data_IF_846801454878
#
_entry.id   IF_846801454878
#
_cell.length_a   1.000
_cell.length_b   1.000
_cell.length_c   1.000
_cell.angle_alpha   90.00
_cell.angle_beta   90.00
_cell.angle_gamma   90.00
#
_symmetry.space_group_name_H-M   'P 1'
#
loop_
_entity.id
_entity.type
_entity.pdbx_description
1 polymer ?
#
# COMPACT_ATOMS: atom_id res chain seq x y z
N UNK A 1 2.74 19.44 -7.94
CA UNK A 1 3.80 18.48 -8.05
C UNK A 1 3.90 17.97 -9.45
N UNK A 2 4.73 17.58 -9.74
CA UNK A 2 4.84 16.36 -11.28
C UNK A 2 4.33 15.26 -10.80
N UNK A 3 3.14 14.62 -11.16
CA UNK A 3 2.29 13.29 -11.17
C UNK A 3 3.36 12.08 -11.03
N UNK A 4 3.08 11.28 -9.72
CA UNK A 4 4.47 10.50 -9.35
C UNK A 4 3.98 9.08 -10.20
N UNK A 5 4.87 8.28 -9.68
CA UNK A 5 4.91 7.07 -10.66
C UNK A 5 3.98 5.60 -9.41
N UNK A 6 2.56 5.53 -9.47
CA UNK A 6 1.98 4.90 -8.65
C UNK A 6 2.29 3.46 -8.59
N UNK A 7 2.02 3.09 -7.09
CA UNK A 7 2.36 1.61 -6.84
C UNK A 7 1.20 0.82 -7.74
N UNK A 8 1.52 -0.28 -8.03
CA UNK A 8 0.85 -1.38 -8.84
C UNK A 8 0.18 -2.49 -7.89
N UNK A 9 -0.84 -3.19 -7.90
CA UNK A 9 -1.53 -4.24 -7.59
C UNK A 9 -0.67 -5.28 -7.33
N UNK A 10 0.29 -5.56 -8.91
CA UNK A 10 1.10 -6.40 -8.87
C UNK A 10 2.24 -6.59 -8.00
N UNK A 11 3.26 -5.36 -7.99
CA UNK A 11 3.94 -4.79 -7.05
C UNK A 11 3.96 -5.01 -5.44
N UNK A 12 2.80 -4.35 -5.16
CA UNK A 12 2.50 -4.99 -3.53
C UNK A 12 2.12 -6.98 -3.30
N UNK A 13 1.55 -7.46 -4.68
CA UNK A 13 1.60 -8.72 -4.23
C UNK A 13 2.65 -9.38 -4.05
N UNK A 14 3.86 -8.80 -4.88
CA UNK A 14 5.50 -9.55 -4.96
C UNK A 14 6.23 -8.94 -3.61
N UNK A 15 5.70 -7.44 -3.20
CA UNK A 15 6.18 -7.36 -1.96
C UNK A 15 5.62 -7.84 -0.77
N UNK A 16 4.60 -8.27 -0.67
CA UNK A 16 3.75 -8.72 0.17
C UNK A 16 4.42 -10.30 0.56
N UNK A 17 4.62 -10.85 -0.63
CA UNK A 17 5.30 -12.38 -0.55
C UNK A 17 6.91 -12.40 -0.23
N UNK A 18 7.64 -11.25 -0.64
CA UNK A 18 9.13 -10.99 -0.21
C UNK A 18 9.56 -10.54 1.33
N UNK A 19 8.17 -10.01 1.69
CA UNK A 19 8.40 -9.41 3.47
C UNK A 19 7.92 -11.05 4.33
N UNK A 20 6.94 -11.47 3.99
CA UNK A 20 6.15 -13.36 4.35
C UNK A 20 7.73 -14.02 4.42
N UNK A 21 8.35 -14.11 2.81
CA UNK A 21 9.25 -15.04 3.10
C UNK A 21 11.00 -14.96 4.22
N UNK A 22 11.08 -13.09 4.11
CA UNK A 22 12.03 -12.97 4.64
C UNK A 22 11.53 -12.83 6.43
N UNK A 23 10.47 -12.16 6.98
CA UNK A 23 10.19 -11.99 8.28
C UNK A 23 8.55 -12.86 8.68
N UNK A 24 8.80 -14.12 8.27
CA UNK A 24 7.45 -15.17 8.82
C UNK A 24 6.45 -14.30 8.72
N UNK A 25 5.18 -14.93 8.84
CA UNK A 25 3.43 -15.06 8.78
C UNK A 25 3.29 -15.69 8.06
N UNK A 26 1.25 -15.45 7.56
CA UNK A 26 0.63 -15.96 6.49
C UNK A 26 0.97 -15.65 5.30
N UNK A 27 1.02 -15.86 4.19
CA UNK A 27 1.09 -15.72 2.79
C UNK A 27 -0.39 -15.78 2.73
N UNK A 28 -1.14 -14.77 1.44
CA UNK A 28 -2.33 -14.49 0.75
C UNK A 28 -2.86 -13.27 1.27
N UNK A 29 -4.04 -13.09 0.35
CA UNK A 29 -5.09 -11.54 0.47
C UNK A 29 -5.72 -12.37 0.97
N UNK A 30 -6.40 -11.48 1.78
CA UNK A 30 -7.62 -11.50 2.55
C UNK A 30 -8.90 -11.19 2.06
N UNK A 31 -8.42 -10.04 1.08
CA UNK A 31 -9.85 -9.20 0.62
C UNK A 31 -8.81 -8.21 -0.47
N UNK A 32 -9.09 -8.68 -1.46
CA UNK A 32 -8.58 -7.69 -2.78
C UNK A 32 -9.25 -6.38 -3.15
N UNK A 33 -10.36 -6.23 -2.82
CA UNK A 33 -11.45 -5.02 -2.91
C UNK A 33 -10.52 -4.09 -1.68
N UNK A 34 -10.78 -4.77 -0.63
CA UNK A 34 -9.80 -3.72 0.04
C UNK A 34 -8.01 -3.35 -0.25
N UNK A 35 -7.34 -4.12 -0.73
CA UNK A 35 -5.84 -3.80 -1.43
C UNK A 35 -6.44 -2.45 -2.38
N UNK A 36 -7.33 -2.96 -3.48
CA UNK A 36 -7.24 -2.09 -4.51
C UNK A 36 -7.95 -0.35 -3.87
N UNK A 37 -8.81 -0.88 -2.74
CA UNK A 37 -9.21 0.54 -2.26
C UNK A 37 -8.37 1.54 -1.85
N UNK A 38 -6.99 0.75 -1.04
CA UNK A 38 -5.97 1.19 -0.41
C UNK A 38 -5.04 2.13 -1.94
N UNK A 39 -5.09 1.31 -3.08
CA UNK A 39 -3.90 2.13 -3.66
C UNK A 39 -4.67 2.81 -4.43
N UNK A 40 -5.93 3.26 -4.12
CA UNK A 40 -6.44 4.39 -5.30
C UNK A 40 -6.17 5.47 -4.13
N UNK A 41 -6.60 5.24 -2.64
CA UNK A 41 -6.85 6.64 -2.04
C UNK A 41 -5.71 7.75 -2.36
N UNK A 42 -4.41 7.04 -2.34
CA UNK A 42 -3.58 8.28 -2.80
C UNK A 42 -3.32 9.11 -4.31
N UNK A 43 -3.93 8.44 -5.02
CA UNK A 43 -4.60 8.59 -6.68
C UNK A 43 -5.43 10.15 -6.27
N UNK A 44 -6.89 9.58 -5.38
CA UNK A 44 -7.73 10.59 -5.47
C UNK A 44 -7.35 11.62 -4.38
N UNK A 45 -6.12 11.57 -3.66
CA UNK A 45 -5.99 12.70 -2.95
C UNK A 45 -5.16 13.88 -3.60
N UNK A 46 -4.16 12.97 -4.43
CA UNK A 46 -3.62 13.91 -5.59
C UNK A 46 -4.36 14.52 -6.86
N UNK A 47 -5.51 14.12 -7.02
CA UNK A 47 -6.68 14.70 -7.75
C UNK A 47 -7.54 15.63 -6.92
N UNK A 48 -7.42 15.53 -5.60
CA UNK A 48 -8.46 16.61 -5.16
C UNK A 48 -8.22 16.88 -4.06
N UNK A 49 -6.86 16.73 -3.55
CA UNK A 49 -6.59 17.64 -2.28
C UNK A 49 -5.03 18.50 -2.19
N UNK A 50 -4.73 18.99 -1.92
CA UNK A 50 -3.30 20.06 -1.61
C UNK A 50 -2.25 18.97 -1.15
N UNK A 51 -1.57 18.10 -1.31
CA UNK A 51 -0.72 16.84 -0.90
C UNK A 51 0.83 17.07 -1.63
N UNK A 52 1.80 16.90 -0.80
CA UNK A 52 3.14 16.78 -1.23
C UNK A 52 3.22 15.35 -1.33
N UNK A 53 4.65 14.41 -1.79
CA UNK A 53 4.61 13.00 -1.89
C UNK A 53 4.57 12.54 -0.66
N UNK A 54 5.00 13.11 0.60
CA UNK A 54 5.30 12.06 1.82
C UNK A 54 3.64 12.39 2.31
N UNK A 55 2.86 13.31 1.76
CA UNK A 55 1.50 13.08 2.37
C UNK A 55 0.71 11.42 1.44
N UNK A 56 1.34 11.71 0.37
CA UNK A 56 1.13 10.12 -0.63
C UNK A 56 1.37 9.08 0.22
N UNK A 57 2.96 8.93 0.19
CA UNK A 57 3.27 7.60 1.00
C UNK A 57 2.79 7.29 2.42
N UNK A 58 2.25 8.32 2.93
CA UNK A 58 1.66 8.21 4.28
C UNK A 58 0.22 7.43 4.09
N UNK A 59 -0.64 8.56 2.96
CA UNK A 59 -2.01 8.00 2.38
C UNK A 59 -1.94 5.84 2.20
N UNK A 60 -0.78 5.96 1.65
CA UNK A 60 -0.70 4.14 1.28
C UNK A 60 -0.35 3.20 2.70
N UNK A 61 0.07 3.88 3.38
CA UNK A 61 0.40 2.89 4.50
C UNK A 61 -0.78 2.97 5.71
N UNK A 62 -1.61 4.28 5.54
CA UNK A 62 -2.72 4.06 6.55
C UNK A 62 -3.60 2.91 5.81
N UNK A 63 -4.00 3.85 4.74
CA UNK A 63 -4.58 2.48 3.39
C UNK A 63 -4.63 1.09 3.76
N UNK A 64 -3.20 0.43 3.41
CA UNK A 64 -3.38 -0.67 3.75
C UNK A 64 -3.57 -1.64 5.25
N UNK A 65 -2.81 -0.32 6.21
CA UNK A 65 -2.52 -0.56 7.32
C UNK A 65 -3.69 -0.77 8.44
N UNK A 66 -4.75 0.44 7.97
CA UNK A 66 -6.20 0.22 8.60
C UNK A 66 -7.06 -0.65 7.54
N UNK A 67 -6.85 -1.34 6.38
CA UNK A 67 -7.65 -2.25 5.65
C UNK A 67 -7.49 -3.39 5.58
N UNK A 68 -6.61 -3.82 6.25
CA UNK A 68 -5.66 -5.25 6.26
C UNK A 68 -6.20 -5.79 5.33
N UNK A 69 -5.97 -5.68 4.23
CA UNK A 69 -5.89 -6.58 3.05
C UNK A 69 -5.53 -8.26 3.16
N UNK A 70 -4.42 -8.31 3.59
CA UNK A 70 -3.66 -9.30 3.94
C UNK A 70 -4.22 -10.42 5.15
N UNK A 71 -3.73 -11.80 4.99
CA UNK A 71 -4.32 -12.71 6.04
C UNK A 71 -3.05 -12.18 6.89
N UNK A 72 -2.08 -11.95 6.94
CA UNK A 72 -0.77 -11.28 7.61
C UNK A 72 0.09 -10.40 7.05
N UNK A 73 0.86 -9.90 7.82
CA UNK A 73 1.80 -8.93 6.97
C UNK A 73 1.39 -7.12 6.99
N UNK A 74 0.29 -6.87 7.08
CA UNK A 74 -0.62 -5.68 6.89
C UNK A 74 0.41 -4.27 7.36
N UNK A 75 0.57 -4.26 8.26
CA UNK A 75 1.74 -2.82 8.97
C UNK A 75 3.60 -3.02 8.50
N UNK A 76 3.62 -4.50 8.01
CA UNK A 76 4.72 -4.30 7.32
C UNK A 76 5.03 -4.08 6.26
N UNK A 77 3.73 -4.59 4.76
CA UNK A 77 3.38 -4.20 3.63
C UNK A 77 3.16 -2.19 3.05
N UNK A 78 2.35 -2.12 4.55
CA UNK A 78 1.97 -0.93 4.78
C UNK A 78 3.29 0.24 4.68
N UNK A 79 4.39 -0.18 5.94
CA UNK A 79 5.34 0.66 5.95
C UNK A 79 5.97 0.54 4.33
N UNK A 80 6.36 -0.60 4.20
CA UNK A 80 7.70 -0.90 2.66
C UNK A 80 6.55 0.03 1.35
N UNK A 81 5.32 -0.06 1.64
CA UNK A 81 4.36 1.03 0.46
C UNK A 81 4.62 2.23 0.80
N UNK A 82 5.00 2.80 1.67
CA UNK A 82 5.36 4.39 2.15
C UNK A 82 6.61 4.63 1.55
N UNK A 83 7.84 3.97 1.62
CA UNK A 83 9.06 3.33 1.58
C UNK A 83 9.46 3.30 0.44
N UNK A 84 8.86 2.37 -0.31
CA UNK A 84 9.27 2.32 -1.98
C UNK A 84 8.52 3.56 -2.87
N UNK A 85 7.43 4.69 -2.45
CA UNK A 85 7.12 5.56 -3.25
C UNK A 85 7.50 7.00 -3.27
#
# INVERSE_FOLDING_TARGET
MKEPIWLSKALMLAAHKHIIAETGGSEGVRDETLLESALSRPKNAYHYEQVDIFDLAATYAVGISSNHPFVDGNKRVAFVAADIF
#
